data_IF_229180345995
#
_entry.id   IF_229180345995
#
_cell.length_a   1.000
_cell.length_b   1.000
_cell.length_c   1.000
_cell.angle_alpha   90.00
_cell.angle_beta   90.00
_cell.angle_gamma   90.00
#
_symmetry.space_group_name_H-M   'P 1'
#
loop_
_entity.id
_entity.type
_entity.pdbx_description
1 polymer ?
#
# COMPACT_ATOMS: atom_id res chain seq x y z
N UNK A 1 -70.76 9.54 -79.14
CA UNK A 1 -70.68 8.58 -79.23
C UNK A 1 -71.74 8.15 -77.78
N UNK A 2 -72.67 7.51 -77.60
CA UNK A 2 -72.89 6.53 -76.49
C UNK A 2 -71.57 6.63 -75.18
N UNK A 3 -72.21 7.24 -73.20
CA UNK A 3 -73.14 6.82 -72.71
C UNK A 3 -71.81 5.77 -72.13
N UNK A 4 -71.72 6.07 -70.43
CA UNK A 4 -71.61 5.51 -69.40
C UNK A 4 -71.92 6.31 -67.87
N UNK A 5 -73.75 5.66 -67.64
CA UNK A 5 -73.82 6.47 -66.57
C UNK A 5 -73.85 5.41 -65.68
N UNK A 6 -73.81 5.81 -64.09
CA UNK A 6 -74.40 5.33 -62.73
C UNK A 6 -73.52 6.05 -61.75
N UNK A 7 -74.04 7.24 -60.59
CA UNK A 7 -74.54 7.18 -59.60
C UNK A 7 -74.08 6.55 -58.25
N UNK A 8 -73.47 6.37 -57.09
CA UNK A 8 -73.95 7.96 -56.61
C UNK A 8 -74.49 7.01 -54.90
N UNK A 9 -74.86 7.77 -54.05
CA UNK A 9 -75.11 8.04 -52.52
C UNK A 9 -74.22 7.50 -51.66
N UNK A 10 -74.09 8.28 -50.49
CA UNK A 10 -74.29 9.00 -49.26
C UNK A 10 -73.21 9.68 -47.92
N UNK A 11 -72.94 10.54 -47.97
CA UNK A 11 -73.37 11.77 -46.88
C UNK A 11 -73.53 10.98 -45.44
N UNK A 12 -73.31 11.74 -44.46
CA UNK A 12 -72.70 13.02 -44.53
C UNK A 12 -72.54 13.30 -42.49
N UNK A 13 -71.56 14.93 -42.58
CA UNK A 13 -71.57 15.10 -40.81
C UNK A 13 -70.40 14.44 -39.77
N UNK A 14 -69.79 14.79 -39.08
CA UNK A 14 -70.05 16.59 -38.49
C UNK A 14 -68.70 17.60 -38.47
N UNK A 15 -68.63 18.21 -38.21
CA UNK A 15 -67.75 19.66 -37.60
C UNK A 15 -67.59 19.89 -36.17
N UNK A 16 -66.32 20.30 -35.71
CA UNK A 16 -66.02 20.95 -35.11
C UNK A 16 -64.84 21.95 -35.01
N UNK A 17 -64.58 23.25 -34.57
CA UNK A 17 -63.40 24.15 -35.30
C UNK A 17 -62.25 23.63 -33.86
N UNK A 18 -60.82 24.15 -34.30
CA UNK A 18 -59.75 24.56 -33.73
C UNK A 18 -58.63 25.27 -34.03
N UNK A 19 -58.08 26.03 -33.91
CA UNK A 19 -56.62 26.50 -34.20
C UNK A 19 -55.47 25.68 -34.71
N UNK A 20 -55.08 26.00 -36.01
CA UNK A 20 -54.33 27.10 -36.22
C UNK A 20 -52.42 27.05 -36.49
N UNK A 21 -52.10 27.63 -37.45
CA UNK A 21 -50.74 27.96 -37.37
C UNK A 21 -49.92 26.98 -37.89
N UNK A 22 -48.79 27.40 -38.65
CA UNK A 22 -47.90 26.64 -39.52
C UNK A 22 -46.63 26.55 -38.63
N UNK A 23 -45.68 25.58 -38.79
CA UNK A 23 -44.26 25.47 -38.12
C UNK A 23 -43.76 24.83 -39.48
N UNK A 24 -42.31 25.29 -40.58
CA UNK A 24 -41.95 24.56 -41.90
C UNK A 24 -40.87 23.76 -40.95
N UNK A 25 -40.98 22.33 -41.40
CA UNK A 25 -39.87 21.69 -40.77
C UNK A 25 -39.00 21.31 -41.91
N UNK A 26 -37.74 22.58 -41.81
CA UNK A 26 -36.35 21.96 -42.04
C UNK A 26 -35.35 22.34 -41.15
N UNK A 27 -34.76 21.44 -40.00
CA UNK A 27 -33.39 21.69 -39.44
C UNK A 27 -32.86 20.11 -39.38
N UNK A 28 -32.17 19.91 -40.14
CA UNK A 28 -30.90 18.71 -40.09
C UNK A 28 -30.39 18.92 -39.51
N UNK A 29 -30.42 18.69 -38.15
CA UNK A 29 -29.60 18.46 -36.46
C UNK A 29 -28.97 17.07 -36.78
N UNK A 30 -27.73 17.87 -36.91
CA UNK A 30 -26.67 16.29 -36.81
C UNK A 30 -26.50 15.96 -35.52
N UNK A 31 -27.18 14.47 -35.33
CA UNK A 31 -27.18 14.17 -34.18
C UNK A 31 -26.07 13.54 -33.57
N UNK A 32 -24.80 14.42 -33.09
CA UNK A 32 -24.06 14.07 -32.14
C UNK A 32 -24.14 12.77 -31.15
N UNK A 33 -24.13 11.88 -31.34
CA UNK A 33 -23.76 10.71 -30.82
C UNK A 33 -22.92 11.09 -29.68
N UNK A 34 -23.22 11.04 -28.63
CA UNK A 34 -22.36 11.29 -27.80
C UNK A 34 -22.09 9.63 -27.32
N UNK A 35 -20.72 9.20 -28.03
CA UNK A 35 -20.26 8.51 -27.78
C UNK A 35 -19.38 8.11 -26.18
N UNK A 36 -20.31 8.13 -25.17
CA UNK A 36 -20.08 7.78 -23.60
C UNK A 36 -18.22 7.26 -23.65
N UNK A 37 -17.65 8.25 -23.25
CA UNK A 37 -16.17 7.73 -23.01
C UNK A 37 -16.41 6.02 -22.12
N UNK A 38 -15.61 5.49 -22.93
CA UNK A 38 -15.83 3.92 -22.23
C UNK A 38 -15.04 4.16 -20.27
N UNK A 39 -15.76 3.85 -19.48
CA UNK A 39 -14.60 3.91 -18.19
C UNK A 39 -13.75 3.46 -17.76
N UNK A 40 -12.81 3.87 -17.32
CA UNK A 40 -11.69 3.60 -17.39
C UNK A 40 -11.33 2.64 -15.79
N UNK A 41 -11.04 1.33 -16.84
CA UNK A 41 -10.51 0.21 -15.73
C UNK A 41 -9.28 -0.12 -15.06
N UNK A 42 -9.37 -0.27 -13.74
CA UNK A 42 -8.04 -0.09 -13.40
C UNK A 42 -7.77 -1.31 -12.00
N UNK A 43 -7.15 -1.93 -12.00
CA UNK A 43 -7.05 -3.82 -11.51
C UNK A 43 -6.01 -3.40 -10.28
N UNK A 44 -6.00 -4.01 -9.36
CA UNK A 44 -5.44 -4.32 -7.88
C UNK A 44 -5.50 -5.76 -7.65
N UNK A 45 -4.05 -6.13 -7.30
CA UNK A 45 -3.56 -7.94 -6.97
C UNK A 45 -2.68 -8.10 -5.70
N UNK A 46 -3.54 -8.52 -4.19
CA UNK A 46 -3.53 -8.33 -3.12
C UNK A 46 -2.60 -9.98 -3.04
N UNK A 47 -1.86 -10.35 -1.78
CA UNK A 47 -1.13 -11.36 -1.08
C UNK A 47 -2.20 -11.89 -0.22
N UNK A 48 -2.68 -10.80 0.35
CA UNK A 48 -3.66 -11.23 1.10
C UNK A 48 -5.38 -10.80 1.08
N UNK A 49 -6.42 -11.47 2.32
CA UNK A 49 -7.42 -10.51 1.67
C UNK A 49 -7.66 -9.24 2.28
N UNK A 50 -8.40 -8.47 1.29
CA UNK A 50 -8.35 -7.06 1.87
C UNK A 50 -8.90 -6.71 3.17
N UNK A 51 -9.16 -7.51 3.94
CA UNK A 51 -9.23 -6.91 5.11
C UNK A 51 -8.50 -7.44 6.28
N UNK A 52 -7.24 -8.06 6.19
CA UNK A 52 -6.00 -8.24 6.70
C UNK A 52 -5.78 -7.33 8.49
N UNK A 53 -6.33 -6.09 7.99
CA UNK A 53 -6.00 -4.74 8.80
C UNK A 53 -4.37 -4.46 8.74
N UNK A 54 -4.01 -4.94 7.85
CA UNK A 54 -2.61 -4.31 8.04
C UNK A 54 -2.24 -3.82 6.25
N UNK A 55 -1.37 -4.69 5.62
CA UNK A 55 -0.97 -4.34 4.38
C UNK A 55 -2.31 -4.63 2.85
N UNK A 56 -2.89 -5.72 2.88
CA UNK A 56 -3.47 -5.47 1.65
C UNK A 56 -4.83 -3.97 2.11
N UNK A 57 -5.26 -4.50 3.21
CA UNK A 57 -6.61 -3.30 4.08
C UNK A 57 -5.92 -1.88 3.23
N UNK A 58 -4.70 -1.57 3.55
CA UNK A 58 -3.83 -0.50 3.45
C UNK A 58 -3.92 -0.01 1.76
N UNK A 59 -4.19 -1.17 1.27
CA UNK A 59 -3.70 -1.23 -0.49
C UNK A 59 -5.11 -0.89 -1.13
N UNK A 60 -6.14 -1.94 -0.26
CA UNK A 60 -7.43 -1.29 -0.48
C UNK A 60 -8.32 -0.15 -0.13
N UNK A 61 -7.40 -0.06 1.05
CA UNK A 61 -8.25 1.56 1.28
C UNK A 61 -7.45 2.97 0.21
N UNK A 62 -6.22 2.31 -0.64
CA UNK A 62 -5.33 3.44 -1.28
C UNK A 62 -6.61 3.12 -2.66
N UNK A 63 -7.21 1.78 -3.09
CA UNK A 63 -7.85 1.33 -4.31
C UNK A 63 -9.29 2.59 -4.10
N UNK A 64 -9.61 2.11 -2.87
CA UNK A 64 -11.19 3.43 -2.50
C UNK A 64 -11.35 4.44 -2.47
N UNK A 65 -9.78 4.75 -2.45
CA UNK A 65 -9.51 6.65 -1.93
C UNK A 65 -9.46 7.12 -3.88
N UNK A 66 -9.23 5.81 -4.63
CA UNK A 66 -9.08 6.18 -6.24
C UNK A 66 -10.81 6.42 -6.66
N UNK A 67 -11.37 5.08 -6.01
CA UNK A 67 -12.72 4.93 -6.18
C UNK A 67 -13.90 6.26 -6.10
N UNK A 68 -13.23 7.06 -4.88
CA UNK A 68 -14.05 7.91 -3.95
C UNK A 68 -14.18 9.31 -4.64
N UNK A 69 -12.54 9.50 -5.65
CA UNK A 69 -12.30 10.84 -6.04
C UNK A 69 -12.68 10.71 -7.63
N UNK A 70 -12.68 9.63 -8.24
CA UNK A 70 -12.95 9.64 -9.62
C UNK A 70 -14.66 9.35 -10.19
N UNK A 71 -15.23 8.50 -9.54
CA UNK A 71 -16.80 8.45 -9.37
C UNK A 71 -16.41 6.93 -10.35
N UNK A 72 -18.01 7.43 -11.32
CA UNK A 72 -17.88 6.79 -12.68
C UNK A 72 -17.16 6.63 -13.39
N UNK A 73 -16.15 7.58 -13.43
CA UNK A 73 -14.81 7.53 -14.76
C UNK A 73 -13.50 6.64 -14.36
N UNK A 74 -13.86 5.76 -13.18
CA UNK A 74 -13.13 4.96 -13.36
C UNK A 74 -13.65 3.44 -12.51
N UNK A 75 -13.57 2.22 -13.14
CA UNK A 75 -14.03 0.92 -12.20
C UNK A 75 -12.72 0.33 -11.57
N UNK A 76 -12.81 0.21 -10.45
CA UNK A 76 -11.82 -0.48 -9.74
C UNK A 76 -12.13 -1.52 -9.45
N UNK A 77 -11.28 -2.55 -9.64
CA UNK A 77 -11.29 -3.90 -9.90
C UNK A 77 -10.40 -4.32 -8.77
N UNK A 78 -10.19 -5.69 -8.19
CA UNK A 78 -9.56 -6.54 -7.30
C UNK A 78 -9.35 -8.09 -7.32
N UNK A 79 -8.58 -8.76 -7.08
CA UNK A 79 -8.19 -9.84 -6.75
C UNK A 79 -7.22 -10.04 -5.43
N UNK A 80 -7.73 -10.70 -4.19
CA UNK A 80 -7.13 -11.16 -3.19
C UNK A 80 -6.72 -12.51 -3.04
N UNK A 81 -5.98 -12.53 -1.51
CA UNK A 81 -5.35 -13.91 -1.72
C UNK A 81 -4.34 -14.89 -3.02
N UNK A 82 -3.58 -13.70 -3.79
CA UNK A 82 -3.32 -14.00 -4.65
C UNK A 82 -1.62 -14.65 -4.42
N UNK A 83 -1.15 -16.26 -4.35
CA UNK A 83 -0.29 -16.35 -4.21
C UNK A 83 1.06 -15.71 -4.93
N UNK A 84 2.32 -15.48 -4.57
CA UNK A 84 3.51 -15.52 -5.09
C UNK A 84 3.89 -16.66 -5.63
N UNK A 85 4.08 -16.42 -7.02
CA UNK A 85 4.24 -17.85 -8.24
C UNK A 85 3.87 -17.48 -9.13
N UNK A 86 3.64 -18.45 -10.33
CA UNK A 86 3.18 -19.10 -11.33
C UNK A 86 2.15 -18.04 -11.53
N UNK A 87 0.98 -18.68 -10.30
CA UNK A 87 -0.25 -18.28 -10.38
C UNK A 87 -0.91 -16.57 -10.47
N UNK A 88 0.16 -16.00 -10.60
CA UNK A 88 0.27 -14.15 -10.28
C UNK A 88 -0.15 -13.71 -12.13
N UNK A 89 0.80 -14.92 -12.87
CA UNK A 89 0.66 -14.21 -14.65
C UNK A 89 -1.12 -14.72 -14.64
N UNK A 90 -1.59 -15.81 -14.72
CA UNK A 90 -2.74 -15.85 -15.46
C UNK A 90 -3.95 -15.01 -14.45
N UNK A 91 -3.44 -14.80 -13.08
CA UNK A 91 -4.64 -13.30 -12.46
C UNK A 91 -4.40 -12.30 -13.53
N UNK A 92 -3.10 -11.70 -13.73
CA UNK A 92 -3.03 -10.67 -14.62
C UNK A 92 -3.44 -10.60 -16.02
N UNK A 93 -2.88 -11.88 -16.67
CA UNK A 93 -3.50 -11.97 -17.84
C UNK A 93 -5.19 -11.97 -17.96
N UNK A 94 -5.39 -12.48 -16.44
CA UNK A 94 -7.26 -12.21 -16.96
C UNK A 94 -7.92 -10.75 -17.06
N UNK A 95 -7.14 -10.34 -15.82
CA UNK A 95 -7.19 -8.50 -15.51
C UNK A 95 -7.34 -8.05 -16.85
N UNK A 96 -6.20 -8.26 -17.70
CA UNK A 96 -6.10 -8.01 -19.12
C UNK A 96 -7.05 -8.09 -19.74
N UNK A 97 -7.62 -9.31 -19.94
CA UNK A 97 -8.45 -10.16 -21.08
C UNK A 97 -10.19 -9.13 -20.00
N UNK A 98 -10.19 -9.05 -18.88
CA UNK A 98 -11.71 -8.00 -18.50
C UNK A 98 -11.24 -6.49 -18.80
N UNK A 99 -10.09 -6.24 -19.57
CA UNK A 99 -10.08 -4.82 -20.13
C UNK A 99 -9.54 -3.82 -18.93
N UNK A 100 -8.44 -4.00 -17.95
CA UNK A 100 -7.76 -3.18 -17.31
C UNK A 100 -6.97 -2.62 -18.21
N UNK A 101 -6.41 -1.50 -17.96
CA UNK A 101 -5.90 -0.71 -18.59
C UNK A 101 -4.24 -0.19 -17.89
N UNK A 102 -4.11 -0.28 -16.29
CA UNK A 102 -3.82 -0.28 -15.22
C UNK A 102 -3.63 -1.22 -14.65
N UNK A 103 -2.88 -1.95 -14.41
CA UNK A 103 -3.08 -3.08 -12.72
C UNK A 103 -1.78 -2.71 -11.86
N UNK A 104 -2.28 -2.53 -10.67
CA UNK A 104 -1.02 -2.44 -9.87
C UNK A 104 -1.03 -3.89 -8.83
N UNK A 105 0.26 -4.34 -8.86
CA UNK A 105 0.76 -5.82 -8.11
C UNK A 105 1.10 -5.57 -6.45
N UNK A 106 0.62 -5.90 -5.54
CA UNK A 106 1.28 -5.09 -4.31
C UNK A 106 1.42 -5.81 -3.30
N UNK A 107 2.72 -6.93 -4.37
CA UNK A 107 3.60 -7.80 -3.26
C UNK A 107 5.29 -8.11 -4.02
N UNK A 108 5.73 -8.27 -3.09
CA UNK A 108 7.30 -8.39 -3.67
C UNK A 108 7.38 -9.23 -4.83
N UNK A 109 6.67 -10.70 -4.79
CA UNK A 109 6.67 -11.63 -5.36
C UNK A 109 6.06 -11.62 -6.78
N UNK A 110 5.42 -10.69 -7.16
CA UNK A 110 4.66 -10.25 -8.17
C UNK A 110 5.42 -10.03 -9.21
N UNK A 111 6.53 -9.50 -9.06
CA UNK A 111 7.64 -8.69 -9.57
C UNK A 111 7.91 -9.79 -11.61
N UNK A 112 8.09 -10.98 -11.27
CA UNK A 112 8.43 -12.03 -12.26
C UNK A 112 7.28 -11.76 -13.34
N UNK A 113 5.99 -12.01 -12.51
CA UNK A 113 4.74 -12.08 -13.61
C UNK A 113 4.75 -10.39 -14.32
N UNK A 114 5.09 -9.39 -13.41
CA UNK A 114 4.60 -7.63 -13.94
C UNK A 114 5.28 -7.98 -14.70
N UNK A 115 6.86 -8.31 -15.03
CA UNK A 115 7.81 -8.33 -15.79
C UNK A 115 7.81 -9.18 -17.54
N UNK A 116 7.11 -10.03 -16.99
CA UNK A 116 6.47 -10.96 -18.21
C UNK A 116 5.37 -10.43 -18.75
N UNK A 117 4.12 -10.24 -18.36
CA UNK A 117 2.77 -9.90 -18.93
C UNK A 117 3.24 -7.99 -19.13
N UNK A 118 4.24 -7.10 -18.99
CA UNK A 118 4.10 -5.97 -19.33
C UNK A 118 4.96 -6.32 -21.01
N UNK A 119 5.31 -6.99 -21.10
CA UNK A 119 6.11 -7.26 -22.39
C UNK A 119 4.86 -7.92 -23.43
N UNK A 120 4.07 -8.33 -22.84
CA UNK A 120 2.51 -9.35 -24.09
C UNK A 120 2.13 -7.99 -24.25
N UNK A 121 1.50 -7.63 -23.58
CA UNK A 121 0.70 -6.37 -23.45
C UNK A 121 1.21 -4.98 -22.81
N UNK A 122 1.85 -4.38 -24.37
CA UNK A 122 2.55 -2.81 -24.35
C UNK A 122 1.08 -1.96 -24.39
N UNK A 123 -0.24 -2.22 -24.27
CA UNK A 123 -1.14 -0.88 -24.38
C UNK A 123 -1.38 -1.45 -22.96
N UNK A 124 -1.38 -1.95 -21.71
CA UNK A 124 -1.39 -1.74 -20.50
C UNK A 124 -0.47 -1.39 -19.36
N UNK A 125 -0.47 -0.40 -18.69
CA UNK A 125 0.37 -0.08 -18.02
C UNK A 125 0.12 -0.83 -16.63
N UNK A 126 1.26 -0.80 -16.12
CA UNK A 126 1.91 -1.94 -15.10
C UNK A 126 2.75 -1.19 -13.54
N UNK A 127 1.94 -1.52 -12.86
CA UNK A 127 2.59 -1.08 -10.93
C UNK A 127 3.17 -1.81 -10.32
N UNK A 128 4.40 -2.25 -10.33
CA UNK A 128 4.74 -3.16 -8.94
C UNK A 128 5.63 -2.70 -7.80
N UNK A 129 4.67 -2.93 -6.97
CA UNK A 129 4.98 -2.45 -5.60
C UNK A 129 6.61 -3.35 -5.03
N UNK A 130 7.06 -2.67 -4.05
CA UNK A 130 8.59 -3.05 -3.55
C UNK A 130 9.28 -3.27 -4.44
N UNK A 131 9.56 -3.99 -5.61
CA UNK A 131 10.24 -4.24 -6.74
C UNK A 131 11.28 -3.46 -7.16
N UNK A 132 12.33 -3.48 -8.52
CA UNK A 132 13.24 -2.67 -8.50
C UNK A 132 13.51 -3.03 -10.32
N UNK A 133 12.06 -3.50 -11.30
CA UNK A 133 11.89 -3.85 -12.96
C UNK A 133 11.50 -3.07 -13.09
N UNK A 134 12.06 -2.10 -14.15
CA UNK A 134 11.25 -0.96 -15.19
C UNK A 134 11.47 -1.35 -16.51
N UNK A 135 10.24 -1.09 -16.51
CA UNK A 135 9.92 -1.20 -18.60
C UNK A 135 9.23 -0.21 -19.30
N UNK A 136 9.16 -0.06 -20.41
CA UNK A 136 8.60 1.35 -20.97
C UNK A 136 6.80 1.32 -20.46
N UNK A 137 6.45 0.29 -20.16
CA UNK A 137 4.81 0.18 -19.54
C UNK A 137 4.75 -0.55 -17.76
N UNK A 138 6.14 -0.77 -17.58
CA UNK A 138 6.08 -1.12 -16.26
C UNK A 138 6.78 -0.20 -15.47
N UNK A 139 6.00 0.64 -13.85
CA UNK A 139 6.62 1.10 -13.17
C UNK A 139 6.76 0.71 -11.94
N UNK A 140 7.66 0.95 -10.58
CA UNK A 140 8.18 0.69 -9.99
C UNK A 140 7.59 1.56 -8.54
N UNK A 141 7.04 1.34 -7.58
CA UNK A 141 6.64 2.21 -6.16
C UNK A 141 7.03 1.46 -4.47
N UNK A 142 7.64 1.74 -4.06
CA UNK A 142 7.30 1.57 -2.38
C UNK A 142 7.56 3.25 -1.63
N UNK A 143 7.63 2.64 -0.36
CA UNK A 143 7.90 3.67 0.98
C UNK A 143 8.91 3.78 1.70
N UNK A 144 9.49 5.15 1.40
CA UNK A 144 10.74 5.28 2.34
C UNK A 144 10.12 4.90 4.20
N UNK A 145 9.28 3.53 4.33
CA UNK A 145 8.69 3.29 5.31
C UNK A 145 9.62 3.18 6.74
N UNK A 146 11.15 2.89 6.42
CA UNK A 146 12.25 2.66 7.26
C UNK A 146 12.41 4.11 8.35
N UNK A 147 11.75 5.37 7.78
CA UNK A 147 11.37 6.67 8.08
C UNK A 147 10.80 6.85 9.34
N UNK A 148 9.20 5.97 9.28
CA UNK A 148 8.11 5.72 10.03
C UNK A 148 8.47 4.45 11.27
N UNK A 149 9.22 3.16 10.54
CA UNK A 149 9.62 2.50 11.48
C UNK A 149 10.65 3.08 12.37
N UNK A 150 11.24 3.58 11.89
CA UNK A 150 12.55 3.94 13.47
C UNK A 150 11.53 5.08 14.37
N UNK A 151 10.91 5.65 13.75
CA UNK A 151 9.93 6.77 14.71
C UNK A 151 8.80 5.68 15.13
N UNK A 152 8.58 4.82 14.90
CA UNK A 152 7.83 3.38 16.10
C UNK A 152 8.95 2.62 16.87
N UNK A 153 10.04 2.35 16.60
CA UNK A 153 10.68 2.10 17.00
C UNK A 153 11.56 2.81 18.10
N UNK A 154 11.29 4.03 18.25
CA UNK A 154 11.65 5.13 19.32
C UNK A 154 10.58 4.79 20.59
N UNK A 155 9.27 4.65 19.84
CA UNK A 155 8.18 4.48 21.09
C UNK A 155 8.38 3.09 21.70
N UNK A 156 8.62 1.70 21.02
CA UNK A 156 9.02 0.35 21.58
C UNK A 156 10.39 0.73 22.51
N UNK A 157 11.38 1.33 22.28
CA UNK A 157 12.47 1.37 23.24
C UNK A 157 12.00 2.17 24.32
N UNK A 158 11.32 3.46 23.90
CA UNK A 158 10.90 4.26 25.23
C UNK A 158 9.92 3.39 26.28
N UNK A 159 9.08 2.47 25.76
CA UNK A 159 8.04 1.77 26.37
C UNK A 159 8.62 0.70 26.97
N UNK A 160 10.15 0.05 26.78
CA UNK A 160 10.92 -1.22 27.08
C UNK A 160 11.39 -0.66 28.48
N UNK A 161 11.32 -1.57 29.30
CA UNK A 161 12.11 -1.24 30.82
C UNK A 161 13.03 -1.91 31.17
N UNK A 162 13.12 -3.15 29.89
CA UNK A 162 14.45 -4.33 30.09
C UNK A 162 15.32 -4.11 29.25
N UNK A 163 14.98 -3.43 28.36
CA UNK A 163 15.76 -2.90 26.92
C UNK A 163 15.89 -4.46 25.77
N UNK A 164 14.71 -5.37 25.96
CA UNK A 164 14.56 -6.80 25.51
C UNK A 164 13.00 -6.41 24.57
N UNK A 165 13.23 -6.02 23.29
CA UNK A 165 12.30 -5.83 22.81
C UNK A 165 12.32 -6.94 21.32
N UNK A 166 11.13 -7.95 21.17
CA UNK A 166 10.94 -8.66 20.20
C UNK A 166 9.92 -8.06 18.97
N UNK A 167 10.04 -8.82 18.02
CA UNK A 167 10.15 -8.22 16.83
C UNK A 167 9.64 -9.50 15.75
N UNK A 168 7.73 -9.49 15.21
CA UNK A 168 7.82 -10.59 14.23
C UNK A 168 7.97 -10.28 12.77
N UNK A 169 8.39 -11.03 12.28
CA UNK A 169 9.23 -10.74 10.69
C UNK A 169 9.00 -11.80 9.46
N UNK A 170 8.89 -11.46 8.52
CA UNK A 170 7.85 -12.60 7.55
C UNK A 170 9.42 -13.07 6.92
N UNK A 171 9.61 -12.68 5.99
CA UNK A 171 10.86 -13.57 4.64
C UNK A 171 12.44 -12.71 5.24
N UNK A 172 13.59 -13.22 5.50
CA UNK A 172 14.77 -12.24 5.07
C UNK A 172 15.07 -11.72 4.19
N UNK A 173 14.45 -11.00 3.06
CA UNK A 173 14.25 -9.91 2.09
C UNK A 173 14.81 -9.01 2.79
N UNK A 174 15.37 -8.08 1.70
CA UNK A 174 16.22 -6.84 1.95
C UNK A 174 15.21 -5.27 2.28
N UNK A 175 13.88 -5.77 2.31
CA UNK A 175 12.89 -5.20 2.85
C UNK A 175 12.94 -5.49 4.32
N UNK A 176 12.33 -6.72 4.96
CA UNK A 176 12.16 -6.34 5.77
C UNK A 176 13.75 -6.74 6.86
N UNK A 177 14.80 -7.21 6.34
CA UNK A 177 15.99 -6.75 7.23
C UNK A 177 16.32 -5.15 7.22
N UNK A 178 15.72 -4.02 6.42
CA UNK A 178 16.24 -2.58 6.29
C UNK A 178 15.09 -2.31 7.48
N UNK A 179 13.97 -2.48 7.05
CA UNK A 179 12.73 -2.62 8.20
C UNK A 179 13.01 -2.75 10.26
N UNK A 180 13.44 -4.15 9.80
CA UNK A 180 14.26 -4.44 11.62
C UNK A 180 15.33 -3.55 11.74
N UNK A 181 16.13 -2.83 10.92
CA UNK A 181 17.61 -2.32 11.32
C UNK A 181 16.79 -1.11 11.78
N UNK A 182 16.03 -0.47 10.67
CA UNK A 182 15.44 0.74 11.21
C UNK A 182 14.89 0.97 12.59
N UNK A 183 13.75 -0.35 13.15
CA UNK A 183 13.10 0.19 14.30
C UNK A 183 14.35 -0.27 15.25
N UNK A 184 15.11 -1.13 15.23
CA UNK A 184 16.40 -1.41 16.19
C UNK A 184 17.09 -0.22 16.24
N UNK A 185 17.34 0.77 15.08
CA UNK A 185 17.90 2.10 15.78
C UNK A 185 16.86 2.90 16.45
N UNK A 186 16.03 3.48 15.90
CA UNK A 186 15.07 4.25 16.50
C UNK A 186 14.63 3.55 17.82
N UNK A 187 14.33 2.32 18.53
CA UNK A 187 14.20 1.70 19.56
C UNK A 187 15.85 2.44 20.40
N UNK A 188 16.83 2.01 20.05
CA UNK A 188 17.99 2.77 20.58
C UNK A 188 18.49 4.16 20.32
N UNK A 189 17.65 5.09 20.02
CA UNK A 189 17.62 6.12 20.10
C UNK A 189 16.69 6.79 21.08
N UNK A 190 15.78 5.61 21.84
CA UNK A 190 15.24 5.95 22.72
C UNK A 190 15.55 5.69 24.35
N UNK A 191 16.27 4.00 24.25
CA UNK A 191 16.75 2.70 24.78
C UNK A 191 17.90 2.62 24.57
N UNK A 192 18.90 3.41 24.77
CA UNK A 192 20.56 3.16 24.73
C UNK A 192 20.96 1.46 24.90
N UNK A 193 21.35 0.89 24.10
CA UNK A 193 21.69 -0.40 24.37
C UNK A 193 20.83 -1.44 24.01
N UNK A 194 19.90 -1.13 23.67
CA UNK A 194 18.21 -2.01 23.11
C UNK A 194 18.45 -3.08 22.35
N UNK A 195 18.45 -4.38 22.45
CA UNK A 195 17.98 -5.41 21.75
C UNK A 195 16.96 -5.52 21.38
N UNK A 196 16.43 -6.02 20.01
CA UNK A 196 15.42 -6.35 19.06
C UNK A 196 15.91 -8.19 18.71
N UNK A 197 15.03 -8.29 19.17
CA UNK A 197 15.48 -10.63 18.91
C UNK A 197 13.89 -10.31 17.65
N UNK A 198 14.68 -11.40 16.51
CA UNK A 198 13.59 -11.46 15.59
C UNK A 198 12.87 -12.76 15.68
N UNK A 199 12.04 -12.87 15.09
CA UNK A 199 11.36 -14.40 14.55
C UNK A 199 10.81 -14.20 13.85
N UNK A 200 11.16 -15.19 12.91
CA UNK A 200 10.94 -15.34 10.99
C UNK A 200 9.67 -16.17 11.28
N UNK A 201 8.28 -15.78 10.69
CA UNK A 201 7.10 -16.63 10.40
C UNK A 201 7.59 -17.33 9.24
N UNK A 202 8.28 -16.50 7.73
CA UNK A 202 8.57 -17.34 6.28
C UNK A 202 7.20 -16.90 5.96
N UNK A 203 6.07 -16.48 5.90
CA UNK A 203 4.95 -15.78 5.67
C UNK A 203 4.44 -14.13 5.86
N UNK A 204 4.00 -13.89 4.95
CA UNK A 204 3.75 -12.36 4.81
C UNK A 204 2.29 -12.17 6.10
N UNK A 205 1.60 -12.98 5.64
CA UNK A 205 0.19 -13.40 7.15
C UNK A 205 0.64 -15.03 7.44
N UNK A 206 0.67 -14.97 8.40
CA UNK A 206 -0.08 -16.34 9.08
C UNK A 206 -0.40 -16.04 10.66
N UNK A 207 -1.57 -16.04 10.83
CA UNK A 207 -2.24 -15.58 12.10
C UNK A 207 -1.96 -16.37 13.36
N UNK A 208 -1.45 -17.59 12.88
CA UNK A 208 -0.72 -19.36 13.74
C UNK A 208 0.34 -18.95 13.96
N UNK A 209 1.03 -18.85 12.91
CA UNK A 209 2.53 -18.35 13.11
C UNK A 209 2.78 -17.09 13.87
N UNK A 210 2.60 -15.84 13.57
CA UNK A 210 2.81 -14.82 14.31
C UNK A 210 2.29 -14.51 15.44
N UNK A 211 1.13 -15.57 16.03
CA UNK A 211 0.91 -15.54 17.44
C UNK A 211 1.90 -16.78 18.27
N UNK A 212 2.40 -17.56 17.70
CA UNK A 212 3.81 -18.66 17.81
C UNK A 212 4.82 -17.54 18.02
N UNK A 213 4.98 -17.06 17.21
CA UNK A 213 6.21 -15.96 17.23
C UNK A 213 6.46 -14.88 18.46
N UNK A 214 5.09 -14.50 18.55
CA UNK A 214 4.95 -13.40 19.40
C UNK A 214 5.12 -14.10 20.98
N UNK A 215 4.59 -15.43 21.42
CA UNK A 215 4.53 -16.04 21.96
C UNK A 215 6.10 -16.40 22.87
N UNK A 216 6.44 -16.90 21.51
CA UNK A 216 8.36 -17.21 22.10
C UNK A 216 9.21 -16.02 22.30
N UNK A 217 8.91 -14.89 21.94
CA UNK A 217 9.45 -13.75 22.29
C UNK A 217 9.52 -13.12 23.68
N UNK A 218 7.98 -13.46 24.15
CA UNK A 218 7.65 -12.87 25.35
C UNK A 218 8.08 -14.26 26.27
N UNK A 219 7.91 -15.39 25.99
CA UNK A 219 8.95 -16.37 26.68
C UNK A 219 10.14 -16.40 26.34
N UNK A 220 11.00 -15.67 25.78
CA UNK A 220 12.16 -15.19 25.83
C UNK A 220 12.71 -14.08 26.45
N UNK A 221 11.37 -13.30 27.44
CA UNK A 221 12.13 -11.81 28.24
C UNK A 221 11.76 -11.08 27.31
N UNK A 222 11.67 -10.56 26.29
CA UNK A 222 10.72 -9.66 25.93
C UNK A 222 9.79 -8.52 26.25
N UNK A 223 10.02 -7.78 26.60
CA UNK A 223 8.83 -6.62 27.64
C UNK A 223 7.97 -6.04 26.62
N UNK A 224 8.36 -5.88 25.45
CA UNK A 224 7.35 -4.88 24.46
C UNK A 224 7.39 -5.45 22.90
N UNK A 225 6.74 -5.29 22.05
CA UNK A 225 6.50 -6.60 21.24
C UNK A 225 6.54 -5.60 19.91
N UNK A 226 6.88 -6.04 18.73
CA UNK A 226 6.62 -5.07 17.14
C UNK A 226 6.24 -6.28 15.77
N UNK A 227 6.21 -5.78 15.22
CA UNK A 227 5.78 -6.74 13.85
C UNK A 227 6.38 -5.63 12.81
N UNK A 228 6.71 -6.52 11.55
CA UNK A 228 6.53 -6.62 10.18
C UNK A 228 5.82 -7.59 9.40
N UNK A 229 4.82 -8.02 10.27
CA UNK A 229 3.88 -9.32 8.91
C UNK A 229 2.44 -8.46 9.26
N UNK A 230 1.59 -8.98 8.05
CA UNK A 230 0.97 -8.00 8.06
C UNK A 230 -0.90 -8.62 8.50
N UNK A 231 -0.98 -8.79 9.78
CA UNK A 231 -2.13 -8.80 10.31
C UNK A 231 -1.79 -8.47 12.29
N UNK A 232 -2.88 -8.23 12.81
CA UNK A 232 -2.79 -7.24 14.45
C UNK A 232 -2.64 -8.89 14.95
N UNK A 233 -2.40 -9.89 14.85
CA UNK A 233 -2.22 -11.15 15.44
C UNK A 233 -1.02 -10.78 16.78
N UNK A 234 0.36 -10.73 16.11
CA UNK A 234 0.66 -10.23 17.43
C UNK A 234 0.45 -9.44 18.54
N UNK A 235 -0.52 -8.07 18.13
CA UNK A 235 -1.04 -7.43 18.94
C UNK A 235 -2.06 -7.73 20.01
N UNK A 236 -2.67 -8.74 19.02
CA UNK A 236 -3.81 -9.29 20.42
C UNK A 236 -3.19 -9.96 20.64
N UNK A 237 -1.98 -10.51 20.83
CA UNK A 237 -1.30 -11.71 21.72
C UNK A 237 -0.94 -10.57 22.92
N UNK A 238 -0.08 -9.42 22.58
CA UNK A 238 0.78 -8.42 23.51
C UNK A 238 -0.67 -8.28 24.50
N UNK A 239 -1.57 -7.42 23.67
CA UNK A 239 -2.77 -7.24 24.58
C UNK A 239 -3.12 -7.83 25.54
N UNK A 240 -3.83 -9.50 25.25
CA UNK A 240 -3.17 -10.36 26.24
C UNK A 240 -2.35 -11.15 27.56
N UNK A 241 -1.18 -10.40 26.87
CA UNK A 241 -0.08 -10.61 28.04
C UNK A 241 0.26 -9.38 28.74
N UNK A 242 -0.72 -7.78 28.54
CA UNK A 242 -0.25 -7.05 29.27
C UNK A 242 0.84 -6.23 28.84
N UNK A 243 1.59 -6.88 27.24
CA UNK A 243 3.00 -5.75 27.12
C UNK A 243 2.46 -5.15 25.85
N UNK A 244 3.53 -3.84 26.19
CA UNK A 244 2.82 -2.77 24.71
C UNK A 244 3.79 -3.34 23.71
N UNK A 245 2.56 -3.04 22.34
CA UNK A 245 3.02 -3.47 20.80
C UNK A 245 3.07 -2.53 20.10
N UNK A 246 3.87 -2.39 18.58
CA UNK A 246 3.88 -0.95 17.95
C UNK A 246 3.56 -2.14 16.63
N UNK A 247 2.31 -1.38 15.97
CA UNK A 247 2.62 -2.09 14.71
C UNK A 247 2.50 -2.07 13.62
N UNK A 248 2.58 -2.60 12.41
CA UNK A 248 2.89 -2.14 11.18
C UNK A 248 1.36 -2.00 9.98
N UNK A 249 1.81 -0.97 8.64
CA UNK A 249 0.99 -1.32 7.50
C UNK A 249 0.24 0.19 7.64
N UNK A 250 -1.12 -0.80 8.51
CA UNK A 250 -2.51 -0.09 9.26
C UNK A 250 -2.55 0.96 10.40
N UNK A 251 -3.27 1.15 10.81
CA UNK A 251 -3.83 1.72 12.47
C UNK A 251 -4.58 0.53 12.66
N UNK A 252 -3.80 -0.38 13.46
CA UNK A 252 -4.40 -1.53 14.43
C UNK A 252 -4.57 -1.56 15.34
N UNK A 253 -4.82 -0.14 16.22
CA UNK A 253 -5.16 0.43 17.33
C UNK A 253 -6.46 -0.69 18.09
N UNK A 254 -7.57 -0.89 17.23
CA UNK A 254 -9.11 -1.03 17.50
C UNK A 254 -8.78 -2.78 18.00
N UNK A 255 -7.97 -2.92 17.30
CA UNK A 255 -7.81 -4.66 17.98
C UNK A 255 -6.83 -5.04 19.10
N UNK A 256 -6.07 -4.23 19.37
CA UNK A 256 -5.17 -4.45 20.62
C UNK A 256 -5.15 -2.74 21.23
N UNK A 257 -6.26 -2.01 21.84
CA UNK A 257 -6.13 -0.57 22.16
C UNK A 257 -5.24 -0.27 23.93
N UNK A 258 -5.37 -1.04 24.56
CA UNK A 258 -5.01 -0.77 26.20
C UNK A 258 -3.67 -1.44 25.69
N UNK A 259 -2.26 -1.89 24.65
CA UNK A 259 -1.31 -1.67 24.83
C UNK A 259 -0.66 -0.98 23.45
N UNK A 260 -1.62 -0.59 22.62
CA UNK A 260 -1.16 0.07 22.01
C UNK A 260 -0.11 1.20 21.91
N UNK A 261 1.32 1.25 21.15
CA UNK A 261 2.04 2.63 20.72
C UNK A 261 1.68 3.32 20.08
N UNK A 262 2.04 3.00 18.74
CA UNK A 262 1.83 3.67 17.38
C UNK A 262 1.94 2.19 16.26
N UNK A 263 1.78 2.46 15.32
CA UNK A 263 2.35 1.64 14.16
C UNK A 263 3.09 3.03 12.84
N UNK A 264 3.91 1.94 12.20
CA UNK A 264 4.32 2.84 10.77
C UNK A 264 3.08 2.43 9.99
N UNK A 265 2.63 3.55 9.09
CA UNK A 265 1.57 3.44 8.33
C UNK A 265 1.87 3.60 6.75
N UNK A 266 1.16 3.22 6.08
CA UNK A 266 1.09 3.70 4.52
C UNK A 266 0.01 4.44 4.41
N UNK A 267 0.17 5.46 3.11
CA UNK A 267 -1.55 6.22 2.70
C UNK A 267 -1.13 5.72 1.22
N UNK A 268 -1.60 4.86 0.79
CA UNK A 268 -1.04 4.76 -0.88
C UNK A 268 -2.15 5.26 -1.95
N UNK A 269 -3.92 6.13 -1.21
CA UNK A 269 -4.23 6.65 -1.76
C UNK A 269 -3.73 8.10 -2.83
N UNK A 270 -3.30 8.79 -2.38
CA UNK A 270 -2.68 10.00 -3.09
C UNK A 270 -1.99 9.45 -4.59
N UNK A 271 -1.15 8.55 -4.14
CA UNK A 271 -0.47 7.88 -4.78
C UNK A 271 -1.03 7.25 -6.55
N UNK A 272 -2.07 6.42 -6.27
CA UNK A 272 -2.33 5.56 -7.02
C UNK A 272 -3.44 6.43 -7.82
N UNK A 273 -4.55 7.77 -7.14
CA UNK A 273 -5.56 8.59 -7.68
C UNK A 273 -4.42 9.38 -8.56
N UNK A 274 -2.93 9.50 -8.72
CA UNK A 274 -2.00 10.31 -9.23
C UNK A 274 -1.82 9.42 -10.81
N UNK A 275 -1.40 8.14 -10.39
CA UNK A 275 -1.60 7.04 -11.23
C UNK A 275 -2.17 7.06 -12.50
N UNK A 276 -3.46 6.62 -11.90
CA UNK A 276 -4.63 6.27 -12.43
C UNK A 276 -5.03 7.67 -13.34
N UNK A 277 -5.08 8.77 -12.60
CA UNK A 277 -5.12 10.26 -13.77
C UNK A 277 -4.18 10.34 -14.22
N UNK A 278 -2.75 9.76 -14.66
CA UNK A 278 -1.95 9.61 -15.51
C UNK A 278 -2.68 8.98 -16.82
N UNK A 279 -2.25 8.09 -16.76
CA UNK A 279 -2.89 6.50 -17.19
C UNK A 279 -4.72 7.16 -18.10
N UNK A 280 -5.18 7.70 -17.44
CA UNK A 280 -6.66 8.32 -17.99
C UNK A 280 -6.09 9.25 -19.22
N UNK A 281 -5.09 9.83 -18.90
CA UNK A 281 -5.03 11.20 -19.66
C UNK A 281 -3.82 10.55 -20.36
N UNK A 282 -3.44 9.50 -20.86
CA UNK A 282 -2.58 9.05 -21.84
C UNK A 282 -0.94 9.44 -21.13
N UNK A 283 -0.94 10.19 -20.17
CA UNK A 283 0.84 10.86 -19.35
C UNK A 283 1.28 9.89 -18.57
N UNK A 284 0.63 8.91 -18.15
CA UNK A 284 1.61 7.94 -17.98
C UNK A 284 2.76 7.75 -18.39
N UNK A 285 3.78 7.71 -17.17
CA UNK A 285 5.39 7.08 -17.75
C UNK A 285 5.77 6.27 -16.77
N UNK A 286 6.69 5.06 -16.87
CA UNK A 286 7.31 4.33 -16.10
C UNK A 286 7.94 5.40 -15.15
N UNK A 287 8.50 4.86 -13.88
CA UNK A 287 9.79 5.39 -13.12
C UNK A 287 9.84 5.04 -11.68
N UNK A 288 10.68 4.62 -11.18
CA UNK A 288 10.83 4.01 -9.37
C UNK A 288 10.49 5.64 -8.73
N UNK A 289 9.10 5.05 -7.62
CA UNK A 289 8.29 6.00 -6.88
C UNK A 289 8.86 5.97 -5.23
N UNK A 290 9.60 6.16 -4.60
CA UNK A 290 10.03 6.04 -3.09
C UNK A 290 9.57 7.42 -2.31
N UNK A 291 8.23 7.13 -1.49
CA UNK A 291 7.37 7.80 -1.25
C UNK A 291 7.86 8.12 0.29
N UNK A 292 7.60 9.11 0.95
CA UNK A 292 8.26 9.59 1.90
C UNK A 292 7.23 10.10 3.05
N UNK A 293 7.96 10.94 4.27
CA UNK A 293 7.45 11.79 5.42
C UNK A 293 6.62 13.08 5.16
N UNK A 294 7.01 13.65 3.83
CA UNK A 294 7.10 14.49 3.14
C UNK A 294 5.63 14.49 2.12
N UNK A 295 5.62 13.82 1.16
CA UNK A 295 4.65 13.33 0.12
C UNK A 295 3.34 12.81 1.38
N UNK A 296 3.85 12.34 2.52
CA UNK A 296 2.92 11.21 3.51
C UNK A 296 2.11 10.30 2.76
N UNK A 297 3.25 9.49 1.93
CA UNK A 297 3.16 8.20 1.60
C UNK A 297 3.01 6.91 2.87
N UNK A 298 3.98 7.67 3.93
CA UNK A 298 4.33 6.70 5.04
C UNK A 298 4.55 7.64 6.04
N UNK A 299 3.73 7.17 7.53
CA UNK A 299 3.64 8.07 8.37
C UNK A 299 3.23 6.87 9.95
N UNK A 300 3.08 7.83 10.72
CA UNK A 300 2.90 7.25 11.99
C UNK A 300 1.12 7.41 12.26
N UNK A 301 0.92 5.59 12.87
CA UNK A 301 -0.79 5.91 13.24
C UNK A 301 -0.79 6.68 14.78
N UNK A 302 -2.17 7.48 15.08
CA UNK A 302 -1.77 7.56 16.52
C UNK A 302 -1.50 7.14 17.42
N UNK A 303 -0.52 7.97 18.54
CA UNK A 303 -0.53 7.15 19.89
C UNK A 303 -1.09 6.97 20.77
N UNK A 304 -1.00 5.30 21.02
CA UNK A 304 -1.61 4.59 22.39
C UNK A 304 -1.48 6.16 23.81
N UNK A 305 -2.18 5.61 24.46
CA UNK A 305 -2.73 6.43 25.46
C UNK A 305 -1.42 6.31 26.84
N UNK A 306 -0.58 5.33 26.61
CA UNK A 306 0.77 4.84 27.51
C UNK A 306 2.02 5.64 26.87
N UNK A 307 2.18 5.92 25.67
CA UNK A 307 3.27 7.10 25.40
C UNK A 307 3.07 8.46 25.98
N UNK A 308 3.84 8.35 26.47
CA UNK A 308 4.21 9.65 27.20
C UNK A 308 4.62 11.14 26.87
N UNK A 309 4.07 12.13 27.12
CA UNK A 309 4.41 13.12 26.81
C UNK A 309 6.03 13.73 26.34
N UNK A 310 6.59 12.95 26.76
CA UNK A 310 8.11 13.08 26.67
C UNK A 310 8.11 12.24 25.27
N UNK A 311 7.85 11.29 25.10
CA UNK A 311 8.43 10.48 24.09
C UNK A 311 7.67 10.50 22.44
N UNK A 312 6.62 11.66 22.81
CA UNK A 312 5.93 12.02 21.83
C UNK A 312 6.67 13.25 21.21
N UNK A 313 7.21 14.03 21.67
CA UNK A 313 8.14 15.14 21.78
C UNK A 313 9.45 15.03 21.31
N UNK A 314 9.67 13.75 21.84
CA UNK A 314 11.34 13.11 21.08
C UNK A 314 11.00 12.64 19.56
N UNK A 315 9.85 11.82 19.16
CA UNK A 315 9.47 11.53 18.37
C UNK A 315 8.84 12.54 17.37
N UNK A 316 8.35 13.35 17.98
CA UNK A 316 7.92 14.56 16.71
C UNK A 316 9.02 15.29 16.73
N UNK A 317 10.53 15.49 17.34
CA UNK A 317 11.49 16.19 16.86
C UNK A 317 12.36 15.42 15.86
N UNK A 318 12.31 14.34 16.42
CA UNK A 318 13.01 12.87 14.54
C UNK A 318 12.30 13.54 13.82
N UNK A 319 11.14 13.03 13.38
CA UNK A 319 9.87 13.26 12.69
C UNK A 319 10.48 14.78 11.82
N UNK A 320 10.61 15.62 12.31
CA UNK A 320 10.97 16.88 11.87
C UNK A 320 12.65 16.89 11.49
N UNK A 321 13.37 16.55 12.09
CA UNK A 321 14.55 16.24 11.63
C UNK A 321 14.86 15.12 10.59
N UNK A 322 14.27 14.25 10.24
CA UNK A 322 14.11 13.44 8.86
C UNK A 322 13.06 14.23 7.98
N UNK A 323 12.50 14.84 7.85
CA UNK A 323 11.70 15.54 6.96
C UNK A 323 12.44 17.14 6.19
N UNK A 324 13.24 17.58 7.30
CA UNK A 324 14.09 18.19 7.18
C UNK A 324 15.46 18.01 6.46
N UNK A 325 15.42 16.41 6.53
CA UNK A 325 17.43 15.81 6.01
C UNK A 325 18.41 16.16 6.72
N UNK A 326 18.33 16.91 8.20
CA UNK A 326 18.92 16.72 9.55
C UNK A 326 19.27 15.78 10.08
N UNK A 327 18.40 14.33 9.89
CA UNK A 327 19.38 13.22 10.15
C UNK A 327 18.67 12.51 9.09
N UNK A 328 19.33 11.22 9.24
CA UNK A 328 18.99 9.83 8.65
C UNK A 328 19.60 8.80 9.32
N UNK A 329 18.57 7.49 9.34
CA UNK A 329 19.25 6.70 10.13
C UNK A 329 19.78 5.43 9.68
N UNK A 330 19.46 5.97 8.52
CA UNK A 330 21.58 5.07 7.53
C UNK A 330 22.17 5.99 7.59
N UNK A 331 22.41 7.46 8.14
CA UNK A 331 23.51 7.30 8.31
C UNK A 331 24.73 7.00 8.91
N UNK A 332 26.04 6.85 8.87
CA UNK A 332 27.18 6.25 9.48
C UNK A 332 27.87 7.05 10.46
N UNK A 333 28.03 7.05 11.70
CA UNK A 333 29.02 5.64 11.54
C UNK A 333 27.83 3.71 12.12
N UNK A 334 27.78 2.82 11.45
CA UNK A 334 27.05 1.77 11.51
C UNK A 334 27.49 0.67 11.19
N UNK A 335 27.15 -0.29 12.52
CA UNK A 335 28.02 -1.61 12.68
C UNK A 335 26.92 -2.39 12.36
N UNK A 336 27.14 -3.74 12.03
CA UNK A 336 26.19 -4.82 11.76
C UNK A 336 26.52 -5.82 13.17
N UNK A 337 25.64 -6.83 13.96
CA UNK A 337 25.31 -7.62 14.49
C UNK A 337 26.55 -8.55 15.07
N UNK A 338 28.11 -8.47 14.36
CA UNK A 338 28.99 -8.70 14.70
C UNK A 338 30.17 -8.11 15.26
N UNK A 339 29.73 -6.58 14.85
CA UNK A 339 30.51 -5.27 15.51
C UNK A 339 31.05 -5.07 14.10
N UNK A 340 31.38 -5.81 12.93
CA UNK A 340 31.78 -4.88 11.54
C UNK A 340 31.10 -3.54 11.20
N UNK A 341 32.33 -2.57 11.03
CA UNK A 341 31.53 -1.09 10.66
C UNK A 341 31.60 -1.38 9.00
N UNK A 342 29.97 -0.91 8.43
CA UNK A 342 29.11 -1.32 7.46
C UNK A 342 29.12 0.27 6.98
N UNK A 343 28.96 0.99 7.85
CA UNK A 343 28.96 2.58 6.77
C UNK A 343 29.95 3.20 7.93
N UNK A 344 30.84 3.98 7.14
CA UNK A 344 31.73 5.24 7.49
C UNK A 344 30.66 6.64 8.24
N UNK A 345 31.51 6.58 9.20
CA UNK A 345 30.83 8.60 9.83
C UNK A 345 31.13 9.48 8.65
N UNK A 346 30.04 9.93 7.96
CA UNK A 346 29.79 11.38 7.56
C UNK A 346 29.43 10.64 5.90
N UNK A 347 29.27 9.18 5.64
CA UNK A 347 28.90 8.24 4.62
C UNK A 347 26.93 8.23 4.89
N UNK A 348 25.96 7.66 4.40
CA UNK A 348 25.19 7.53 4.63
C UNK A 348 24.68 6.32 3.71
N UNK A 349 23.83 5.39 3.60
CA UNK A 349 23.47 4.56 2.66
C UNK A 349 22.36 4.85 1.44
N UNK A 350 22.50 4.37 0.24
CA UNK A 350 21.45 5.36 -0.70
C UNK A 350 20.39 3.94 -1.06
N UNK A 351 18.62 4.47 -1.52
CA UNK A 351 18.04 3.70 -1.95
C UNK A 351 18.18 2.11 -2.22
N UNK A 352 19.12 2.57 -3.54
CA UNK A 352 20.13 1.40 -4.04
C UNK A 352 20.51 0.49 -2.95
N UNK A 353 21.15 0.95 -2.20
CA UNK A 353 22.30 -0.31 -0.76
C UNK A 353 21.14 -0.23 0.39
N UNK A 354 19.81 0.42 -0.08
CA UNK A 354 19.15 -0.27 1.02
C UNK A 354 18.04 -1.36 0.28
N UNK A 355 17.88 -1.38 -0.72
CA UNK A 355 17.05 -2.55 -1.60
C UNK A 355 18.20 -3.97 -1.93
N UNK A 356 19.64 -3.82 -1.63
CA UNK A 356 20.14 -5.21 -1.38
C UNK A 356 20.80 -4.93 0.00
N UNK A 357 20.07 -4.67 0.92
CA UNK A 357 20.12 -4.74 2.03
C UNK A 357 20.24 -6.28 2.61
N UNK A 358 21.76 -6.95 3.19
CA UNK A 358 21.69 -8.29 3.84
C UNK A 358 22.54 -8.46 5.03
N UNK A 359 22.38 -7.66 5.92
CA UNK A 359 22.93 -7.40 7.41
C UNK A 359 21.83 -6.80 8.20
N UNK A 360 22.59 -7.27 9.56
CA UNK A 360 21.34 -6.75 10.85
C UNK A 360 22.22 -5.93 11.61
N UNK A 361 22.04 -4.58 12.13
CA UNK A 361 22.40 -3.61 12.79
C UNK A 361 23.23 -3.94 14.45
N UNK A 362 24.10 -3.73 14.89
CA UNK A 362 24.26 -3.70 16.59
C UNK A 362 23.45 -3.65 17.09
N UNK A 363 23.20 -5.04 18.01
CA UNK A 363 22.00 -5.07 19.22
C UNK A 363 20.48 -5.87 18.25
N UNK A 364 20.73 -6.04 16.81
CA UNK A 364 19.44 -6.71 16.97
C UNK A 364 19.73 -8.39 17.11
N UNK A 365 19.37 -9.38 17.62
CA UNK A 365 19.25 -10.95 17.51
C UNK A 365 18.68 -11.36 16.76
N UNK A 366 19.36 -12.24 15.91
CA UNK A 366 18.65 -13.26 14.78
C UNK A 366 19.83 -13.12 13.82
N UNK A 367 19.11 -13.98 12.59
CA UNK A 367 20.09 -14.39 11.39
C UNK A 367 19.36 -13.18 10.31
N UNK A 368 20.21 -13.11 9.53
CA UNK A 368 19.96 -12.13 8.51
C UNK A 368 19.56 -13.39 7.11
N UNK A 369 19.85 -14.23 7.24
CA UNK A 369 19.02 -15.30 6.56
C UNK A 369 17.78 -16.43 6.67
N UNK A 370 17.38 -15.62 7.59
CA UNK A 370 16.32 -16.80 8.64
C UNK A 370 16.86 -17.04 9.44
#
# INVERSE_FOLDING_TARGET
>A
MTRGRKLALVLPVLAFAGVAVLALGVAAGSARSHKQAATFKAAWIYVGPHDDHGWSQAHDQGRLYVQKHLGSKVETTYKELVPEGPQTCQVIESLVRDGNKLIFATSFGFQDCMVSEAKKHPDVDFEQATGTALSKNLAEYFGAAEDAIYLSGMAAGAASKKGVIGYVVPFAIPEVIRHANAFALGAQATHPGAKVRLIWTNSWLDLSKEKKAAQALVSAGCDVLGQNVDSPATGEFAESKGVPWVGYDSNAQTFAPKQWLTAAIYNWGPYYLRRVKAAMNGTWKSGFYYGSLNDHLVGLAPYGKKVSAKTKRAIAAKKAALMSHKFYEFAGPLHDQSGKLRVKKGQKLSVHQLYAMNWLVKGVIGSPKG
#
